data_IF_874767317711
#
_entry.id   IF_874767317711
#
_cell.length_a   1.000
_cell.length_b   1.000
_cell.length_c   1.000
_cell.angle_alpha   90.00
_cell.angle_beta   90.00
_cell.angle_gamma   90.00
#
_symmetry.space_group_name_H-M   'P 1'
#
loop_
_entity.id
_entity.type
_entity.pdbx_description
1 polymer ?
#
# COMPACT_ATOMS: atom_id res chain seq x y z
N UNK A 1 -6.37 -17.37 -4.69
CA UNK A 1 -5.83 -16.34 -4.58
C UNK A 1 -4.66 -16.51 -5.81
N UNK A 2 -4.81 -15.66 -7.05
CA UNK A 2 -3.20 -15.56 -7.66
C UNK A 2 -2.18 -15.03 -7.30
N UNK A 3 -1.27 -16.22 -7.49
CA UNK A 3 -0.03 -15.53 -7.12
C UNK A 3 0.50 -14.78 -8.18
N UNK A 4 1.29 -13.52 -7.17
CA UNK A 4 1.84 -12.41 -7.62
C UNK A 4 3.52 -13.21 -7.88
N UNK A 5 3.74 -14.35 -7.79
CA UNK A 5 4.86 -14.98 -7.83
C UNK A 5 5.84 -14.89 -9.13
N UNK A 6 6.34 -14.35 -8.76
CA UNK A 6 7.32 -14.40 -10.33
C UNK A 6 8.70 -15.80 -10.33
N UNK A 7 8.16 -16.87 -10.73
CA UNK A 7 8.50 -18.04 -10.82
C UNK A 7 10.37 -17.86 -10.18
N UNK A 8 11.09 -16.83 -10.92
CA UNK A 8 12.63 -16.96 -10.50
C UNK A 8 12.96 -16.02 -9.39
N UNK A 9 11.60 -15.00 -8.91
CA UNK A 9 12.23 -14.82 -7.88
C UNK A 9 11.81 -15.86 -6.40
N UNK A 10 12.59 -15.90 -5.12
CA UNK A 10 12.04 -16.51 -3.63
C UNK A 10 11.20 -15.62 -3.40
N UNK A 11 10.08 -16.84 -2.85
CA UNK A 11 8.86 -16.15 -2.08
C UNK A 11 9.35 -15.37 -0.67
N UNK A 12 10.51 -16.11 -0.06
CA UNK A 12 10.48 -14.43 1.02
C UNK A 12 11.52 -13.31 0.59
N UNK A 13 11.52 -13.20 -1.21
CA UNK A 13 11.89 -11.66 -1.29
C UNK A 13 10.42 -10.44 -0.95
N UNK A 14 10.45 -9.69 -0.36
CA UNK A 14 9.61 -8.40 0.43
C UNK A 14 9.35 -8.37 -0.94
N UNK A 15 7.66 -7.99 -1.25
CA UNK A 15 7.27 -6.90 -1.96
C UNK A 15 7.70 -5.52 -1.26
N UNK A 16 8.07 -4.72 -2.57
CA UNK A 16 8.37 -3.13 -2.03
C UNK A 16 6.93 -2.23 -2.80
N UNK A 17 7.26 -1.36 -2.00
CA UNK A 17 5.80 -0.29 -2.84
C UNK A 17 6.79 0.92 -2.82
N UNK A 18 6.72 1.31 -4.61
CA UNK A 18 7.34 2.37 -5.34
C UNK A 18 7.04 3.45 -4.80
N UNK A 19 6.28 4.09 -3.84
CA UNK A 19 5.94 5.24 -3.56
C UNK A 19 6.91 6.33 -3.10
N UNK A 20 7.65 5.70 -1.95
CA UNK A 20 8.93 6.05 -1.41
C UNK A 20 10.01 5.35 -1.50
N UNK A 21 11.09 6.03 -2.04
CA UNK A 21 12.44 4.97 -2.16
C UNK A 21 13.76 6.49 -1.86
N UNK A 22 15.02 5.72 -1.37
CA UNK A 22 16.03 6.54 -0.46
C UNK A 22 17.04 5.36 -1.56
N UNK A 23 17.56 6.34 -2.28
CA UNK A 23 19.15 5.54 -2.31
C UNK A 23 20.57 6.33 -2.47
N UNK A 24 21.28 5.86 -2.45
CA UNK A 24 22.65 6.66 -2.52
C UNK A 24 22.76 6.55 -4.25
N UNK A 25 23.37 7.51 -4.70
CA UNK A 25 23.54 7.86 -5.63
C UNK A 25 25.09 6.83 -6.30
N UNK A 26 25.54 5.81 -7.09
CA UNK A 26 26.01 5.09 -6.85
C UNK A 26 25.96 4.60 -8.49
N UNK A 27 26.99 4.20 -9.43
CA UNK A 27 26.94 3.64 -10.54
C UNK A 27 25.92 2.09 -10.77
N UNK A 28 25.85 1.25 -9.76
CA UNK A 28 25.21 0.33 -9.32
C UNK A 28 23.66 0.63 -9.65
N UNK A 29 23.35 1.79 -8.72
CA UNK A 29 21.57 2.47 -8.60
C UNK A 29 21.34 2.93 -9.63
N UNK A 30 22.57 3.69 -10.40
CA UNK A 30 22.54 4.80 -11.76
C UNK A 30 21.91 3.60 -12.77
N UNK A 31 22.69 2.59 -13.15
CA UNK A 31 22.40 1.42 -14.11
C UNK A 31 21.05 0.63 -13.11
N UNK A 32 20.62 0.35 -12.21
CA UNK A 32 19.13 -0.13 -11.58
C UNK A 32 18.22 0.75 -12.70
N UNK A 33 18.19 2.25 -11.91
CA UNK A 33 16.65 2.62 -12.16
C UNK A 33 17.03 3.24 -13.69
N UNK A 34 17.65 3.35 -14.99
CA UNK A 34 17.80 3.30 -16.11
C UNK A 34 17.05 1.49 -16.56
N UNK A 35 17.83 0.66 -16.02
CA UNK A 35 17.21 -0.55 -16.88
C UNK A 35 15.55 -0.65 -16.51
N UNK A 36 14.89 0.08 -15.15
CA UNK A 36 13.87 0.03 -14.53
C UNK A 36 12.95 0.24 -15.64
N UNK A 37 12.86 1.25 -16.79
CA UNK A 37 12.12 1.21 -17.66
C UNK A 37 11.65 0.06 -18.40
N UNK A 38 13.02 -0.37 -18.70
CA UNK A 38 13.29 -1.56 -19.84
C UNK A 38 12.09 -2.61 -19.31
N UNK A 39 12.59 -2.96 -17.94
CA UNK A 39 11.81 -3.86 -17.06
C UNK A 39 10.60 -3.94 -16.92
N UNK A 40 9.77 -2.47 -16.89
CA UNK A 40 8.43 -1.86 -16.62
C UNK A 40 7.90 -2.48 -17.93
N UNK A 41 8.60 -1.59 -18.90
CA UNK A 41 7.29 -2.55 -20.58
C UNK A 41 7.65 -4.07 -20.79
N UNK A 42 8.48 -4.92 -19.82
CA UNK A 42 8.62 -6.12 -20.51
C UNK A 42 7.88 -6.63 -18.96
N UNK A 43 7.47 -6.28 -17.74
CA UNK A 43 6.62 -6.80 -16.75
C UNK A 43 4.87 -6.31 -17.10
N UNK A 44 4.52 -5.21 -17.90
CA UNK A 44 3.86 -4.65 -18.28
C UNK A 44 3.10 -5.52 -19.52
N UNK A 45 3.77 -6.08 -20.06
CA UNK A 45 3.51 -7.25 -21.82
C UNK A 45 3.43 -8.12 -21.33
N UNK A 46 4.20 -9.08 -20.22
CA UNK A 46 3.76 -10.05 -19.37
C UNK A 46 2.47 -10.31 -18.73
N UNK A 47 2.12 -8.85 -17.83
CA UNK A 47 0.60 -8.91 -17.27
C UNK A 47 -0.43 -8.79 -18.29
N UNK A 48 -0.15 -8.18 -19.53
CA UNK A 48 -1.39 -7.82 -20.08
C UNK A 48 -1.92 -9.02 -20.19
N UNK A 49 -1.39 -10.30 -20.42
CA UNK A 49 -2.44 -11.42 -20.65
C UNK A 49 -2.99 -12.01 -19.36
N UNK A 50 -3.07 -11.47 -18.22
CA UNK A 50 -3.93 -11.60 -17.33
C UNK A 50 -5.02 -10.76 -17.17
N UNK A 51 -5.33 -10.03 -18.15
CA UNK A 51 -6.14 -9.18 -18.18
C UNK A 51 -6.50 -7.25 -17.71
N UNK A 52 -7.11 -6.85 -18.13
CA UNK A 52 -7.03 -5.14 -17.67
C UNK A 52 -7.58 -4.66 -16.24
N UNK A 53 -8.43 -5.63 -15.60
CA UNK A 53 -9.10 -5.62 -14.70
C UNK A 53 -8.55 -5.89 -13.68
N UNK A 54 -6.52 -5.97 -13.51
CA UNK A 54 -6.04 -6.29 -12.28
C UNK A 54 -4.96 -5.17 -11.91
N UNK A 55 -5.48 -3.90 -11.99
CA UNK A 55 -4.64 -2.51 -11.37
C UNK A 55 -3.75 -3.00 -10.63
N UNK A 56 -3.61 -4.44 -9.70
CA UNK A 56 -2.74 -4.12 -8.70
C UNK A 56 -1.51 -5.06 -9.12
N UNK A 57 -1.80 -6.05 -10.41
CA UNK A 57 -0.56 -6.39 -11.60
C UNK A 57 0.15 -5.21 -12.28
N UNK A 58 -0.88 -4.36 -12.60
CA UNK A 58 -0.43 -3.19 -13.88
C UNK A 58 0.76 -2.57 -13.34
N UNK A 59 1.14 -1.93 -11.83
CA UNK A 59 1.73 -0.75 -11.45
C UNK A 59 3.34 -1.11 -11.16
N UNK A 60 4.16 0.06 -11.02
CA UNK A 60 5.62 -0.15 -11.03
C UNK A 60 6.08 -1.58 -10.20
N UNK A 61 5.09 -1.31 -9.49
CA UNK A 61 5.81 -2.85 -7.94
C UNK A 61 6.26 -3.99 -8.31
N UNK A 62 5.66 -4.76 -9.26
CA UNK A 62 6.46 -6.38 -9.91
C UNK A 62 7.65 -5.76 -10.66
N UNK A 63 7.68 -4.79 -11.13
CA UNK A 63 9.13 -4.67 -12.20
C UNK A 63 10.36 -3.70 -11.20
N UNK A 64 9.84 -3.31 -10.16
CA UNK A 64 10.82 -2.82 -9.30
C UNK A 64 11.35 -3.86 -8.66
N UNK A 65 10.33 -5.09 -8.18
CA UNK A 65 10.32 -5.74 -7.29
C UNK A 65 11.71 -6.66 -8.44
N UNK A 66 11.46 -6.89 -9.33
CA UNK A 66 12.16 -7.77 -10.56
C UNK A 66 13.68 -6.84 -10.76
N UNK A 67 13.79 -5.92 -10.81
CA UNK A 67 15.10 -5.01 -10.91
C UNK A 67 15.77 -5.40 -9.86
N UNK A 68 14.87 -4.50 -8.72
CA UNK A 68 16.36 -5.34 -7.40
C UNK A 68 16.37 -6.50 -7.04
N UNK A 69 15.45 -7.56 -7.30
CA UNK A 69 16.29 -9.03 -6.76
C UNK A 69 17.16 -9.37 -8.21
N UNK A 70 17.47 -8.40 -9.32
CA UNK A 70 18.27 -9.16 -10.51
C UNK A 70 19.43 -7.94 -10.25
N UNK A 71 19.52 -6.66 -9.95
CA UNK A 71 20.55 -6.37 -10.45
C UNK A 71 21.41 -6.25 -9.06
N UNK A 72 21.28 -7.37 -8.21
CA UNK A 72 22.52 -7.51 -7.37
C UNK A 72 22.83 -5.86 -6.82
N UNK A 73 21.69 -5.20 -6.57
CA UNK A 73 21.95 -4.08 -5.34
C UNK A 73 21.29 -4.02 -4.28
N UNK A 74 21.81 -4.56 -2.70
CA UNK A 74 20.75 -4.98 -1.42
C UNK A 74 20.15 -3.48 -1.80
N UNK A 75 18.74 -4.13 -1.19
CA UNK A 75 17.85 -3.24 -0.74
C UNK A 75 17.77 -3.21 0.84
N UNK A 76 17.34 -1.91 1.50
CA UNK A 76 17.03 -1.82 3.31
C UNK A 76 15.15 -1.54 3.16
N UNK A 77 14.93 -1.93 3.54
CA UNK A 77 13.44 -1.71 3.84
C UNK A 77 13.18 -0.97 5.04
N UNK A 78 12.52 0.67 4.25
CA UNK A 78 12.40 1.53 5.44
C UNK A 78 11.19 1.12 6.03
N UNK A 79 11.50 1.49 7.26
CA UNK A 79 10.14 1.61 8.41
C UNK A 79 8.57 2.35 7.81
N UNK A 80 7.81 1.71 8.44
CA UNK A 80 6.23 1.95 7.86
C UNK A 80 6.02 3.22 8.19
N UNK A 81 6.71 4.26 8.81
CA UNK A 81 6.34 5.61 8.99
C UNK A 81 7.47 6.35 7.71
N UNK A 82 8.18 5.96 7.10
CA UNK A 82 8.56 6.60 5.65
C UNK A 82 7.49 6.33 4.70
N UNK A 83 6.38 6.08 4.78
CA UNK A 83 5.84 5.26 4.09
C UNK A 83 4.41 4.60 4.50
N UNK A 84 3.67 5.72 5.40
CA UNK A 84 2.53 5.36 6.22
C UNK A 84 1.16 4.85 5.20
N UNK A 85 0.97 4.21 5.01
CA UNK A 85 -0.18 3.93 3.72
C UNK A 85 -1.43 4.50 4.41
N UNK A 86 -2.52 5.24 3.77
CA UNK A 86 -3.80 5.84 3.97
C UNK A 86 -4.50 4.75 4.15
N UNK A 87 -4.95 3.71 2.88
CA UNK A 87 -5.41 3.47 2.48
C UNK A 87 -5.66 1.61 2.58
N UNK A 88 -4.43 1.08 2.95
CA UNK A 88 -4.76 -0.23 2.79
C UNK A 88 -4.70 -0.90 4.61
N UNK A 89 -4.10 -0.15 6.10
CA UNK A 89 -3.75 -0.50 6.93
C UNK A 89 -2.35 0.07 6.95
N UNK A 90 -1.78 0.53 8.25
CA UNK A 90 -0.80 0.36 8.19
C UNK A 90 -0.19 0.34 9.62
N UNK A 91 0.82 -0.42 10.16
CA UNK A 91 1.29 -0.53 11.12
C UNK A 91 2.73 0.71 11.59
N UNK A 92 2.27 1.58 12.94
CA UNK A 92 3.33 2.65 13.17
C UNK A 92 3.77 2.31 14.81
N UNK A 93 5.03 2.92 14.95
CA UNK A 93 5.60 2.78 16.20
C UNK A 93 5.83 4.57 16.59
N UNK A 94 6.48 5.01 15.25
CA UNK A 94 6.88 6.31 15.84
C UNK A 94 5.94 7.05 14.71
N UNK A 95 6.39 8.54 14.71
CA UNK A 95 5.86 9.45 14.10
C UNK A 95 5.60 9.36 12.58
N UNK A 96 4.47 9.28 11.77
CA UNK A 96 4.38 8.95 10.49
C UNK A 96 4.82 10.12 10.12
N UNK A 97 6.31 9.85 9.38
CA UNK A 97 7.04 11.15 8.60
C UNK A 97 6.75 10.90 7.16
N UNK A 98 6.21 10.61 6.17
CA UNK A 98 5.28 10.43 4.93
C UNK A 98 4.44 9.42 4.63
N UNK A 99 3.07 10.22 5.09
CA UNK A 99 1.70 9.63 4.78
C UNK A 99 1.53 9.42 3.28
N UNK A 100 1.86 8.62 2.79
CA UNK A 100 1.09 7.82 1.33
C UNK A 100 -0.04 7.75 1.29
N UNK A 101 -0.91 8.50 -0.07
CA UNK A 101 -2.16 8.75 -0.13
C UNK A 101 -2.50 9.84 -1.16
N UNK A 102 -4.16 10.25 -1.03
CA UNK A 102 -4.21 11.00 -1.30
C UNK A 102 -5.34 12.19 -0.51
N UNK A 103 -6.14 13.04 -1.27
CA UNK A 103 -7.22 13.96 -0.23
C UNK A 103 -6.49 14.95 0.66
N UNK A 104 -7.29 14.89 1.84
CA UNK A 104 -7.10 15.67 3.10
C UNK A 104 -5.71 14.60 3.69
N UNK A 105 -4.47 14.99 3.30
CA UNK A 105 -3.38 14.23 3.97
C UNK A 105 -2.85 14.91 5.19
N UNK A 106 -3.09 16.16 5.51
CA UNK A 106 -3.05 16.69 7.12
C UNK A 106 -3.94 16.67 7.68
N UNK A 107 -5.46 16.30 8.11
CA UNK A 107 -6.02 15.69 9.31
C UNK A 107 -5.89 14.30 9.37
N UNK A 108 -5.17 13.34 8.09
CA UNK A 108 -4.95 11.73 7.91
C UNK A 108 -3.56 12.02 8.95
N UNK A 109 -2.44 12.98 8.62
CA UNK A 109 -1.36 12.40 9.35
C UNK A 109 -1.24 13.14 10.80
N UNK A 110 -2.32 14.22 10.97
CA UNK A 110 -2.27 14.11 12.44
C UNK A 110 -2.96 13.08 12.88
N UNK A 111 -4.16 12.76 12.69
CA UNK A 111 -4.99 11.31 13.49
C UNK A 111 -3.83 10.09 13.10
N UNK A 112 -3.42 10.05 12.47
CA UNK A 112 -2.13 8.87 12.32
C UNK A 112 -1.16 8.98 13.12
N UNK A 113 -0.50 10.37 13.93
CA UNK A 113 0.02 10.63 15.14
C UNK A 113 -0.47 11.16 16.50
N UNK A 114 -1.58 11.07 16.84
CA UNK A 114 -2.39 11.57 18.01
C UNK A 114 -2.16 10.48 18.93
N UNK A 115 -1.65 9.25 18.78
CA UNK A 115 -0.54 8.67 19.00
C UNK A 115 0.84 7.99 19.29
N UNK A 116 1.34 9.22 18.70
CA UNK A 116 3.17 8.69 18.46
C UNK A 116 3.81 7.95 19.78
N UNK A 117 4.57 6.99 19.35
CA UNK A 117 5.67 6.43 20.70
C UNK A 117 4.68 5.25 21.31
N UNK A 118 3.55 4.53 20.57
CA UNK A 118 3.36 3.44 21.03
C UNK A 118 2.91 2.91 19.72
N UNK A 119 3.11 1.42 19.67
CA UNK A 119 2.11 0.43 18.75
C UNK A 119 0.67 0.80 18.38
N UNK A 120 0.76 1.08 16.97
CA UNK A 120 -0.75 1.45 16.48
C UNK A 120 -0.69 0.65 15.11
N UNK A 121 -2.04 0.59 15.10
CA UNK A 121 -2.22 0.45 13.52
C UNK A 121 -3.46 1.15 13.19
N UNK A 122 -2.99 2.03 11.61
CA UNK A 122 -3.93 3.01 11.16
C UNK A 122 -4.58 2.25 10.16
N UNK A 123 -5.87 2.80 10.64
CA UNK A 123 -6.77 1.80 9.43
C UNK A 123 -7.88 3.13 8.93
N UNK A 124 -8.26 2.87 7.53
CA UNK A 124 -8.82 3.82 6.83
C UNK A 124 -10.60 3.94 7.25
N UNK A 125 -10.87 5.12 7.10
CA UNK A 125 -12.25 5.07 7.65
C UNK A 125 -12.38 5.07 9.79
N UNK A 126 -11.56 4.25 9.95
CA UNK A 126 -11.83 3.51 11.33
C UNK A 126 -10.67 4.97 12.13
N UNK A 127 -9.55 5.13 11.86
CA UNK A 127 -8.15 6.01 12.66
C UNK A 127 -6.99 4.57 12.93
N UNK A 128 -6.29 5.66 13.86
CA UNK A 128 -5.11 4.72 14.10
C UNK A 128 -6.05 3.59 15.52
N UNK A 129 -6.12 2.40 15.76
CA UNK A 129 -6.13 1.43 16.62
C UNK A 129 -4.79 1.01 17.46
N UNK A 130 -4.69 1.44 18.75
CA UNK A 130 -3.45 0.98 19.46
C UNK A 130 -4.54 -0.28 21.04
N UNK A 131 -3.49 -0.17 22.12
CA UNK A 131 -4.18 -1.26 23.17
C UNK A 131 -4.94 -0.35 23.30
N UNK A 132 -6.64 -1.60 23.31
CA UNK A 132 -7.65 -1.14 24.07
C UNK A 132 -8.08 -0.73 25.60
N UNK A 133 -6.86 -1.01 26.84
CA UNK A 133 -6.66 -0.81 27.54
C UNK A 133 -6.60 0.64 27.54
N UNK A 134 -5.44 1.24 26.86
CA UNK A 134 -5.60 2.90 26.72
C UNK A 134 -6.50 3.66 26.03
N UNK A 135 -7.58 3.33 25.53
CA UNK A 135 -8.45 3.49 24.75
C UNK A 135 -9.60 4.38 26.30
N UNK A 136 -9.75 5.57 25.40
CA UNK A 136 -11.39 6.03 26.13
C UNK A 136 -12.30 5.50 25.95
N UNK A 137 -13.48 5.61 26.17
CA UNK A 137 -14.46 4.55 26.34
C UNK A 137 -15.62 5.79 25.12
N UNK A 138 -15.14 7.30 24.77
CA UNK A 138 -15.43 7.65 24.02
C UNK A 138 -14.67 6.67 22.51
N UNK A 139 -13.27 6.99 22.73
CA UNK A 139 -12.66 6.39 21.48
C UNK A 139 -12.98 4.51 21.26
N UNK A 140 -13.44 3.76 22.22
CA UNK A 140 -13.82 2.39 21.59
C UNK A 140 -15.15 2.29 21.60
N UNK A 141 -16.25 3.74 21.30
CA UNK A 141 -17.63 3.29 20.89
C UNK A 141 -17.45 4.06 19.97
N UNK A 142 -16.60 5.28 19.55
CA UNK A 142 -16.27 5.57 18.38
C UNK A 142 -15.57 4.52 16.98
N UNK A 143 -14.61 3.79 17.29
CA UNK A 143 -13.60 2.88 16.69
C UNK A 143 -15.12 1.75 16.58
N UNK A 144 -15.63 1.38 17.47
CA UNK A 144 -16.99 -0.11 17.16
C UNK A 144 -18.39 0.70 16.37
N UNK A 145 -18.78 1.85 16.68
CA UNK A 145 -19.75 2.68 15.66
C UNK A 145 -19.07 3.10 14.13
N UNK A 146 -17.66 3.09 13.67
CA UNK A 146 -16.96 2.76 12.46
C UNK A 146 -16.94 1.84 11.61
N UNK A 147 -16.67 0.88 12.34
CA UNK A 147 -16.35 -0.66 12.09
C UNK A 147 -17.69 -1.11 11.66
N UNK A 148 -18.71 -1.03 12.79
CA UNK A 148 -20.14 -1.56 12.23
C UNK A 148 -20.41 -0.76 11.20
N UNK A 149 -21.18 0.40 10.96
CA UNK A 149 -20.74 0.85 9.46
C UNK A 149 -19.81 0.66 8.65
N UNK A 150 -18.84 0.21 8.48
CA UNK A 150 -17.97 0.14 7.19
C UNK A 150 -18.47 -1.18 7.26
N UNK A 151 -18.84 -2.63 7.55
CA UNK A 151 -19.40 -3.71 7.64
C UNK A 151 -20.50 -3.56 6.98
N UNK A 152 -21.61 -2.79 7.69
CA UNK A 152 -23.10 -2.97 6.97
C UNK A 152 -23.07 -2.19 5.66
N UNK A 153 -22.31 -1.21 5.36
CA UNK A 153 -21.88 -0.50 4.13
C UNK A 153 -21.52 -1.47 3.34
N UNK A 154 -20.32 -2.79 3.85
CA UNK A 154 -19.87 -3.82 2.40
C UNK A 154 -21.05 -4.46 2.35
N UNK A 155 -22.19 -5.06 3.28
CA UNK A 155 -23.00 -5.93 3.33
C UNK A 155 -24.23 -5.15 2.39
N UNK A 156 -24.48 -4.23 2.94
CA UNK A 156 -25.65 -3.12 1.97
C UNK A 156 -25.12 -3.21 0.43
N UNK A 157 -23.69 -3.04 0.12
CA UNK A 157 -22.89 -2.75 -1.28
C UNK A 157 -22.89 -3.63 -2.09
N UNK A 158 -23.07 -5.09 -1.40
CA UNK A 158 -23.19 -6.50 -2.08
C UNK A 158 -24.64 -6.76 -2.41
N UNK A 159 -25.66 -6.53 -1.65
CA UNK A 159 -26.76 -6.62 -1.97
C UNK A 159 -27.46 -5.73 -3.19
N UNK A 160 -27.34 -4.54 -3.00
CA UNK A 160 -27.49 -3.53 -4.45
C UNK A 160 -26.20 -3.54 -5.26
N UNK A 161 -25.36 -4.08 -5.96
CA UNK A 161 -24.65 -3.57 -6.88
C UNK A 161 -24.84 -2.61 -7.53
N UNK A 162 -24.31 -1.36 -7.39
CA UNK A 162 -24.66 -0.02 -8.16
C UNK A 162 -24.82 -0.95 -9.91
N UNK A 163 -25.03 -0.50 -11.01
CA UNK A 163 -24.94 -1.11 -12.23
C UNK A 163 -24.11 -0.77 -12.44
N UNK A 164 -23.03 -1.40 -13.12
CA UNK A 164 -21.92 -1.08 -13.89
C UNK A 164 -22.33 0.08 -14.82
N UNK A 165 -21.70 1.30 -15.30
CA UNK A 165 -21.32 2.10 -15.84
C UNK A 165 -21.38 1.13 -16.88
N UNK A 166 -22.17 0.98 -18.09
CA UNK A 166 -21.55 0.75 -19.54
C UNK A 166 -20.79 1.86 -20.37
N UNK A 167 -19.81 1.46 -20.53
CA UNK A 167 -18.27 1.99 -21.88
C UNK A 167 -19.29 1.40 -23.09
N UNK A 168 -19.99 2.61 -22.75
CA UNK A 168 -20.72 2.44 -24.82
C UNK A 168 -19.43 3.11 -24.96
N UNK A 169 -18.38 2.48 -25.04
CA UNK A 169 -16.89 3.08 -26.28
C UNK A 169 -16.95 3.03 -27.73
N UNK A 170 -17.68 3.49 -28.51
CA UNK A 170 -17.44 3.56 -29.94
C UNK A 170 -16.08 4.53 -29.88
#
# INVERSE_FOLDING_TARGET
HYSTEMPHIPAGFCDVNGGVLAFKKTEKVTNLLKSWEAEFNRTQSWLSKYGQSKWALTNDQPSLKTILYESGVTPYILPTEYNALRYTGTYLYGHAKIVHGRGNIEDVAERMNEKNGINRIWFQQVGALYDFQEMTLVKLLNVYLRISFLVLKAMLGKLFPTAAKVDSGT
#
